data_IF_800759165655
#
_entry.id   IF_800759165655
#
_cell.length_a   1.000
_cell.length_b   1.000
_cell.length_c   1.000
_cell.angle_alpha   90.00
_cell.angle_beta   90.00
_cell.angle_gamma   90.00
#
_symmetry.space_group_name_H-M   'P 1'
#
loop_
_entity.id
_entity.type
_entity.pdbx_description
1 polymer ?
#
# COMPACT_ATOMS: atom_id res chain seq x y z
N UNK A 1 12.63 -16.43 -7.50
CA UNK A 1 12.97 -15.41 -6.20
C UNK A 1 11.34 -15.43 -5.32
N UNK A 2 11.64 -15.87 -4.73
CA UNK A 2 10.01 -15.55 -3.48
C UNK A 2 10.68 -14.27 -2.55
N UNK A 3 10.27 -13.05 -3.33
CA UNK A 3 10.23 -11.84 -2.68
C UNK A 3 9.12 -11.43 -1.90
N UNK A 4 9.66 -12.20 -0.78
CA UNK A 4 8.72 -11.98 0.72
C UNK A 4 7.73 -10.73 0.69
N UNK A 5 6.79 -10.91 0.69
CA UNK A 5 5.78 -9.93 1.22
C UNK A 5 5.32 -9.52 2.92
N UNK A 6 5.92 -10.79 3.34
CA UNK A 6 5.81 -10.17 5.00
C UNK A 6 6.73 -9.49 5.41
N UNK A 7 7.93 -9.48 5.08
CA UNK A 7 9.25 -8.57 5.66
C UNK A 7 8.35 -6.74 5.17
N UNK A 8 7.91 -6.81 4.16
CA UNK A 8 7.33 -4.92 3.77
C UNK A 8 5.92 -5.09 4.82
N UNK A 9 5.03 -6.05 4.74
CA UNK A 9 3.83 -5.85 5.73
C UNK A 9 4.12 -6.15 7.25
N UNK A 10 5.02 -6.60 8.11
CA UNK A 10 5.66 -6.37 8.88
C UNK A 10 6.36 -5.27 9.62
N UNK A 11 7.42 -4.69 8.31
CA UNK A 11 7.95 -3.45 8.29
C UNK A 11 7.16 -2.37 8.61
N UNK A 12 5.81 -2.49 7.57
CA UNK A 12 4.83 -1.30 7.80
C UNK A 12 3.93 -1.09 9.01
N UNK A 13 3.52 -2.24 9.23
CA UNK A 13 2.99 -2.65 10.91
C UNK A 13 3.97 -1.67 11.73
N UNK A 14 5.20 -2.06 11.86
CA UNK A 14 5.68 -1.65 13.22
C UNK A 14 5.73 -0.09 12.89
N UNK A 15 6.09 0.35 11.47
CA UNK A 15 5.82 2.09 11.22
C UNK A 15 4.98 2.45 11.81
N UNK A 16 3.14 1.64 11.17
CA UNK A 16 2.08 2.69 11.42
C UNK A 16 2.37 2.83 13.43
N UNK A 17 2.84 1.68 14.10
CA UNK A 17 2.75 1.62 15.46
C UNK A 17 3.82 2.89 15.93
N UNK A 18 4.61 3.19 15.46
CA UNK A 18 5.51 4.33 15.62
C UNK A 18 5.09 5.44 15.25
N UNK A 19 3.87 5.80 14.86
CA UNK A 19 3.59 6.76 14.34
C UNK A 19 4.30 7.91 13.17
N UNK A 20 5.34 7.31 12.86
CA UNK A 20 6.08 7.85 11.80
C UNK A 20 5.62 7.96 10.38
N UNK A 21 4.51 9.21 10.10
CA UNK A 21 3.99 8.99 9.03
C UNK A 21 4.48 9.40 7.67
N UNK A 22 5.47 10.34 7.75
CA UNK A 22 6.11 10.01 6.37
C UNK A 22 7.21 9.44 5.87
N UNK A 23 7.81 8.46 6.90
CA UNK A 23 8.36 7.25 6.70
C UNK A 23 7.67 5.79 5.96
N UNK A 24 6.27 5.68 7.00
CA UNK A 24 5.53 4.68 6.44
C UNK A 24 5.15 5.22 4.84
N UNK A 25 4.75 6.46 4.42
CA UNK A 25 3.99 6.56 3.07
C UNK A 25 5.10 6.23 2.61
N UNK A 26 6.69 6.64 2.40
CA UNK A 26 7.97 6.43 1.37
C UNK A 26 7.64 4.71 1.81
N UNK A 27 8.10 4.16 2.77
CA UNK A 27 8.05 2.28 2.76
C UNK A 27 6.68 1.71 2.19
N UNK A 28 5.56 2.26 1.83
CA UNK A 28 4.30 1.50 1.20
C UNK A 28 4.21 1.88 -0.25
N UNK A 29 5.11 3.28 -0.78
CA UNK A 29 5.51 3.45 -2.08
C UNK A 29 6.89 2.28 -2.74
N UNK A 30 7.76 2.76 -1.93
CA UNK A 30 9.09 1.52 -1.94
C UNK A 30 8.31 -0.12 -2.15
N UNK A 31 7.47 -0.27 -1.04
CA UNK A 31 6.75 -2.02 -1.38
C UNK A 31 5.92 -1.87 -2.86
N UNK A 32 5.27 -1.12 -3.03
CA UNK A 32 4.69 -0.87 -4.16
C UNK A 32 5.50 -0.65 -5.30
N UNK A 33 6.57 -0.77 -4.87
CA UNK A 33 7.76 -0.74 -6.25
C UNK A 33 8.34 -2.00 -6.61
N UNK A 34 8.63 -2.12 -5.08
CA UNK A 34 9.84 -3.87 -5.06
C UNK A 34 9.14 -4.88 -5.52
N UNK A 35 7.41 -4.86 -5.23
CA UNK A 35 6.49 -5.79 -5.48
C UNK A 35 5.97 -6.46 -6.55
N UNK A 36 5.93 -7.64 -7.24
CA UNK A 36 5.15 -7.29 -8.36
C UNK A 36 3.39 -7.42 -8.02
N UNK A 37 2.74 -6.56 -9.12
CA UNK A 37 1.81 -6.16 -9.07
C UNK A 37 0.38 -7.26 -8.44
N UNK A 38 0.45 -8.62 -8.66
CA UNK A 38 -0.27 -9.74 -8.09
C UNK A 38 0.10 -10.00 -6.70
N UNK A 39 0.67 -9.14 -5.81
CA UNK A 39 0.96 -8.83 -4.24
C UNK A 39 0.39 -7.44 -3.76
N UNK A 40 -0.06 -6.78 -4.70
CA UNK A 40 -0.36 -5.30 -3.96
C UNK A 40 -1.66 -5.78 -3.48
N UNK A 41 -2.53 -6.47 -3.56
CA UNK A 41 -4.00 -6.25 -3.29
C UNK A 41 -3.54 -6.84 -1.46
N UNK A 42 -2.41 -7.26 -1.24
CA UNK A 42 -2.02 -7.10 0.53
C UNK A 42 -1.72 -5.95 1.16
N UNK A 43 -0.99 -5.28 0.47
CA UNK A 43 -0.49 -4.05 0.95
C UNK A 43 -1.55 -2.58 0.72
N UNK A 44 -2.19 -2.73 0.42
CA UNK A 44 -3.35 -1.82 -0.13
C UNK A 44 -4.37 -1.42 0.87
N UNK A 45 -4.61 -2.61 1.26
CA UNK A 45 -5.61 -2.66 2.34
C UNK A 45 -4.79 -1.76 3.59
N UNK A 46 -3.64 -2.58 3.99
CA UNK A 46 -2.86 -1.89 4.84
C UNK A 46 -2.26 -0.44 5.05
N UNK A 47 -2.48 -0.13 3.94
CA UNK A 47 -2.42 1.32 3.20
C UNK A 47 -3.47 2.66 3.76
N UNK A 48 -4.75 1.82 2.82
CA UNK A 48 -5.61 2.74 3.33
C UNK A 48 -6.16 2.84 4.60
N UNK A 49 -5.99 1.24 5.69
CA UNK A 49 -6.88 1.62 7.22
C UNK A 49 -5.44 2.58 8.16
N UNK A 50 -4.39 2.62 7.52
CA UNK A 50 -3.11 4.24 8.07
C UNK A 50 -3.44 5.14 7.37
N UNK A 51 -3.81 5.43 6.46
CA UNK A 51 -4.58 6.95 5.90
C UNK A 51 -5.70 7.06 6.89
N UNK A 52 -6.58 6.27 6.78
CA UNK A 52 -7.60 6.47 7.31
C UNK A 52 -7.65 6.55 8.84
N UNK A 53 -7.25 5.97 9.55
CA UNK A 53 -6.20 6.27 10.82
C UNK A 53 -5.64 7.72 11.23
N UNK A 54 -4.99 7.77 10.39
CA UNK A 54 -4.30 9.13 10.23
C UNK A 54 -5.05 10.92 10.16
N UNK A 55 -6.44 10.35 9.46
CA UNK A 55 -6.78 11.44 9.33
C UNK A 55 -6.58 12.72 8.52
N UNK A 56 -6.01 12.35 7.14
CA UNK A 56 -5.11 13.29 5.70
C UNK A 56 -6.40 13.13 4.73
N UNK A 57 -6.94 13.66 4.66
CA UNK A 57 -8.26 13.19 3.76
C UNK A 57 -7.74 13.20 2.21
N UNK A 58 -6.83 14.53 1.86
CA UNK A 58 -6.14 14.52 1.19
C UNK A 58 -5.12 13.65 0.07
N UNK A 59 -4.58 13.29 1.39
CA UNK A 59 -3.35 11.84 0.58
C UNK A 59 -4.30 10.76 0.44
N UNK A 60 -5.18 10.54 1.42
CA UNK A 60 -5.94 9.14 1.45
C UNK A 60 -6.91 9.30 -0.06
N UNK A 61 -7.54 10.28 -0.59
CA UNK A 61 -8.28 10.44 -1.72
C UNK A 61 -6.95 10.26 -3.09
N UNK A 62 -6.24 10.85 -3.05
CA UNK A 62 -5.09 10.45 -3.51
C UNK A 62 -4.57 8.92 -4.10
N UNK A 63 -4.72 8.20 -2.77
CA UNK A 63 -4.36 7.29 -2.61
C UNK A 63 -5.40 6.49 -3.52
N UNK A 64 -6.29 6.72 -2.69
CA UNK A 64 -7.71 5.64 -2.96
C UNK A 64 -8.22 5.95 -4.94
N UNK A 65 -7.92 6.83 -5.14
CA UNK A 65 -7.90 6.98 -6.69
C UNK A 65 -6.65 5.86 -7.45
N UNK A 66 -6.00 5.85 -6.93
CA UNK A 66 -4.55 5.09 -7.59
C UNK A 66 -5.10 3.93 -7.36
N UNK A 67 -5.42 2.98 -6.33
CA UNK A 67 -5.89 1.79 -5.84
C UNK A 67 -7.44 1.38 -6.40
N UNK A 68 -8.15 2.86 -7.42
CA UNK A 68 -9.28 1.94 -7.94
C UNK A 68 -8.47 2.28 -9.41
N UNK A 69 -7.53 2.87 -9.91
CA UNK A 69 -7.00 2.64 -11.15
C UNK A 69 -6.49 1.40 -11.42
N UNK A 70 -5.96 0.92 -10.68
CA UNK A 70 -5.10 -0.44 -10.13
C UNK A 70 -6.03 -1.31 -10.12
N UNK A 71 -7.03 -1.54 -9.90
CA UNK A 71 -8.15 -2.91 -9.64
C UNK A 71 -8.75 -2.67 -10.93
N UNK A 72 -9.16 -1.57 -11.62
CA UNK A 72 -9.45 -0.98 -12.84
C UNK A 72 -8.84 -2.22 -14.01
N UNK A 73 -7.64 -1.88 -13.85
CA UNK A 73 -6.35 -2.54 -14.79
C UNK A 73 -6.29 -3.86 -14.21
N UNK A 74 -6.75 -4.50 -13.54
CA UNK A 74 -6.41 -5.98 -12.87
C UNK A 74 -7.54 -6.64 -13.51
N UNK A 75 -8.62 -6.18 -14.13
CA UNK A 75 -10.07 -6.66 -14.69
C UNK A 75 -9.21 -7.05 -15.92
N UNK A 76 -8.29 -6.21 -16.52
CA UNK A 76 -8.23 -6.27 -18.43
C UNK A 76 -6.84 -7.43 -18.25
N UNK A 77 -6.36 -8.22 -17.73
CA UNK A 77 -5.18 -9.07 -17.68
C UNK A 77 -5.90 -10.72 -17.63
N UNK A 78 -7.40 -10.59 -17.18
CA UNK A 78 -7.99 -12.01 -16.77
C UNK A 78 -8.76 -12.33 -18.07
N UNK A 79 -8.65 -11.53 -19.65
CA UNK A 79 -9.26 -12.20 -20.55
C UNK A 79 -8.28 -12.41 -21.56
#
# INVERSE_FOLDING_TARGET
MYKMPRIWLDYCEFLCMQCQITKTRHVFNRALQALPISQHHRIWPLYLKFVSSKGIPETAVRIYRRYLKFCSEDTEDFY
#
